data_IF_968615917016
#
_entry.id   IF_968615917016
#
_cell.length_a   1.000
_cell.length_b   1.000
_cell.length_c   1.000
_cell.angle_alpha   90.00
_cell.angle_beta   90.00
_cell.angle_gamma   90.00
#
_symmetry.space_group_name_H-M   'P 1'
#
loop_
_entity.id
_entity.type
_entity.pdbx_description
1 polymer ?
#
# COMPACT_ATOMS: atom_id res chain seq x y z
N UNK A 1 0.92 15.01 -2.32
CA UNK A 1 1.13 13.90 -1.63
C UNK A 1 0.28 13.36 -0.06
N UNK A 2 0.84 14.51 0.83
CA UNK A 2 0.30 14.69 2.10
C UNK A 2 -1.12 14.60 1.91
N UNK A 3 -2.37 14.61 1.08
CA UNK A 3 -3.61 14.47 1.67
C UNK A 3 -4.09 12.60 1.64
N UNK A 4 -3.29 12.22 0.23
CA UNK A 4 -3.44 10.91 -0.11
C UNK A 4 -2.53 10.02 1.22
N UNK A 5 -1.76 10.18 2.03
CA UNK A 5 -0.79 9.79 3.03
C UNK A 5 -1.91 9.55 4.09
N UNK A 6 -2.81 10.76 4.48
CA UNK A 6 -3.77 11.01 5.63
C UNK A 6 -4.96 10.41 5.15
N UNK A 7 -5.39 10.19 4.10
CA UNK A 7 -6.61 9.22 3.85
C UNK A 7 -6.16 7.86 4.04
N UNK A 8 -5.11 7.48 3.43
CA UNK A 8 -4.83 5.92 3.61
C UNK A 8 -3.95 5.78 4.99
N UNK A 9 -3.90 6.71 5.71
CA UNK A 9 -3.68 6.28 7.38
C UNK A 9 -4.84 6.45 7.68
N UNK A 10 -5.69 7.42 7.63
CA UNK A 10 -7.29 7.05 8.14
C UNK A 10 -7.98 5.79 8.17
N UNK A 11 -8.01 4.96 6.46
CA UNK A 11 -8.42 3.76 6.46
C UNK A 11 -7.67 2.43 7.21
N UNK A 12 -6.20 2.41 7.70
CA UNK A 12 -5.35 1.85 8.02
C UNK A 12 -5.87 1.61 9.31
N UNK A 13 -5.95 2.85 9.98
CA UNK A 13 -6.79 2.52 11.78
C UNK A 13 -7.83 2.18 11.72
N UNK A 14 -8.58 1.74 10.37
CA UNK A 14 -9.60 0.71 10.87
C UNK A 14 -9.54 -1.12 10.22
N UNK A 15 -8.12 -1.25 10.32
CA UNK A 15 -7.65 -2.70 9.80
C UNK A 15 -7.26 -3.29 8.70
N UNK A 16 -6.86 -2.02 8.03
CA UNK A 16 -7.18 -2.39 6.32
C UNK A 16 -5.62 -2.13 5.68
N UNK A 17 -5.02 -2.60 5.32
CA UNK A 17 -3.73 -2.24 4.65
C UNK A 17 -3.87 -1.55 3.42
N UNK A 18 -3.02 -0.75 3.37
CA UNK A 18 -3.00 0.53 2.18
C UNK A 18 -1.82 0.45 1.42
N UNK A 19 -2.05 0.37 0.29
CA UNK A 19 -0.70 0.01 -0.59
C UNK A 19 -0.69 1.10 -1.82
N UNK A 20 -0.06 2.13 -1.78
CA UNK A 20 0.58 3.12 -2.82
C UNK A 20 1.68 3.12 -3.94
N UNK A 21 1.07 2.53 -5.34
CA UNK A 21 2.20 2.09 -6.04
C UNK A 21 1.60 3.08 -7.22
N UNK A 22 2.71 3.12 -8.17
CA UNK A 22 2.54 3.69 -9.75
C UNK A 22 1.56 2.82 -10.73
N UNK A 23 1.04 3.93 -10.84
CA UNK A 23 -0.11 3.12 -12.03
C UNK A 23 0.30 2.59 -13.17
N UNK A 24 -0.31 1.60 -13.94
CA UNK A 24 0.84 0.93 -15.10
C UNK A 24 1.43 0.70 -14.74
N UNK A 25 2.20 -0.51 -13.52
CA UNK A 25 3.49 -1.13 -13.38
C UNK A 25 2.74 -2.65 -12.69
N UNK A 26 3.47 -3.27 -12.98
CA UNK A 26 3.34 -4.77 -12.30
C UNK A 26 2.86 -4.35 -10.56
N UNK A 27 3.71 -3.85 -10.12
CA UNK A 27 3.20 -3.25 -8.59
C UNK A 27 1.80 -3.03 -8.13
N UNK A 28 1.59 -2.75 -9.05
CA UNK A 28 0.11 -1.88 -9.23
C UNK A 28 -1.24 -3.24 -9.58
N UNK A 29 -0.34 -4.19 -10.32
CA UNK A 29 -1.82 -5.34 -10.27
C UNK A 29 -1.27 -6.17 -9.56
N UNK A 30 -0.17 -6.28 -8.65
CA UNK A 30 -0.06 -7.41 -7.76
C UNK A 30 -0.83 -6.87 -6.47
N UNK A 31 -0.56 -5.64 -6.37
CA UNK A 31 -1.79 -4.76 -5.23
C UNK A 31 -2.75 -4.75 -5.03
N UNK A 32 -3.57 -4.88 -6.62
CA UNK A 32 -5.30 -5.11 -7.23
C UNK A 32 -5.36 -6.18 -6.59
N UNK A 33 -4.15 -7.91 -6.80
CA UNK A 33 -4.43 -8.78 -6.46
C UNK A 33 -4.35 -9.19 -5.27
N UNK A 34 -3.63 -8.52 -4.73
CA UNK A 34 -3.46 -8.42 -2.97
C UNK A 34 -2.19 -9.59 -2.88
N UNK A 35 -1.28 -9.31 -3.91
CA UNK A 35 -0.33 -10.30 -4.18
C UNK A 35 0.85 -9.55 -3.43
N UNK A 36 0.92 -8.97 -2.32
CA UNK A 36 1.72 -7.69 -1.95
C UNK A 36 2.35 -8.63 -0.82
N UNK A 37 3.81 -9.26 -1.01
CA UNK A 37 4.41 -9.51 -0.09
C UNK A 37 5.61 -8.74 -0.02
N UNK A 38 5.24 -7.61 1.00
CA UNK A 38 6.51 -6.68 1.58
C UNK A 38 7.68 -6.81 1.85
N UNK A 39 7.52 -7.85 2.30
CA UNK A 39 8.67 -8.15 2.94
C UNK A 39 10.37 -8.54 1.93
N UNK A 40 9.63 -8.85 0.89
CA UNK A 40 10.90 -9.16 -0.61
C UNK A 40 11.06 -7.83 -0.87
N UNK A 41 12.66 -7.81 -1.06
CA UNK A 41 13.08 -6.45 -1.61
C UNK A 41 12.47 -5.79 -3.06
N UNK A 42 11.96 -6.93 -3.61
CA UNK A 42 10.82 -6.83 -5.45
C UNK A 42 10.48 -5.36 -4.67
N UNK A 43 9.90 -5.27 -4.08
CA UNK A 43 8.09 -4.74 -3.86
C UNK A 43 8.51 -3.19 -3.90
N UNK A 44 8.18 -2.57 -4.59
CA UNK A 44 8.25 -0.80 -5.38
C UNK A 44 6.60 -0.17 -4.96
N UNK A 45 6.63 -0.09 -3.34
CA UNK A 45 5.70 0.88 -3.56
C UNK A 45 5.09 1.41 -1.53
N UNK A 46 4.71 2.04 -1.05
CA UNK A 46 4.64 2.63 -0.17
C UNK A 46 3.45 1.96 0.44
N UNK A 47 3.34 0.71 1.60
CA UNK A 47 2.68 0.79 2.59
C UNK A 47 1.92 1.35 3.62
N UNK A 48 0.97 1.44 3.82
CA UNK A 48 0.49 2.26 5.37
C UNK A 48 -0.39 1.46 6.04
N UNK A 49 0.10 0.69 6.64
CA UNK A 49 -0.56 0.22 7.86
C UNK A 49 -1.01 0.70 9.52
N UNK A 50 -2.15 0.25 10.21
CA UNK A 50 -1.58 -0.09 11.70
C UNK A 50 -0.51 -0.05 12.31
N UNK A 51 0.39 0.48 12.83
CA UNK A 51 1.11 -0.41 14.13
C UNK A 51 0.18 -1.20 14.89
N UNK A 52 1.08 -2.38 15.28
CA UNK A 52 0.58 -3.11 16.30
C UNK A 52 0.84 -2.47 17.88
#
# INVERSE_FOLDING_TARGET
METKILEAAAIARLGVDVYITKVDTEHSLRALKGDVNTSSDDWLGTVIRAAK
#
